data_IF_848977815911
#
_entry.id   IF_848977815911
#
_cell.length_a   1.000
_cell.length_b   1.000
_cell.length_c   1.000
_cell.angle_alpha   90.00
_cell.angle_beta   90.00
_cell.angle_gamma   90.00
#
_symmetry.space_group_name_H-M   'P 1'
#
loop_
_entity.id
_entity.type
_entity.pdbx_description
1 polymer ?
#
# COMPACT_ATOMS: atom_id res chain seq x y z
N UNK A 1 12.28 -3.99 7.92
CA UNK A 1 12.23 -4.08 6.56
C UNK A 1 12.31 -1.97 6.50
N UNK A 2 12.83 -1.43 6.19
CA UNK A 2 12.52 0.25 5.46
C UNK A 2 12.91 0.72 3.99
N UNK A 3 11.94 0.76 3.28
CA UNK A 3 12.04 1.88 1.94
C UNK A 3 11.83 3.04 2.08
N UNK A 4 12.38 3.78 1.01
CA UNK A 4 12.72 5.02 0.87
C UNK A 4 13.10 5.49 -0.26
N UNK A 5 13.14 6.75 -0.38
CA UNK A 5 13.22 7.56 -1.93
C UNK A 5 14.87 7.83 -1.98
N UNK A 6 15.26 8.03 -3.47
CA UNK A 6 16.45 7.95 -3.28
C UNK A 6 16.37 9.06 -4.88
N UNK A 7 17.58 9.91 -5.28
CA UNK A 7 17.51 10.55 -6.29
C UNK A 7 17.30 9.94 -7.47
N UNK A 8 17.29 8.33 -7.63
CA UNK A 8 17.01 7.69 -8.97
C UNK A 8 15.81 6.80 -9.13
N UNK A 9 15.46 7.12 -7.65
CA UNK A 9 14.05 6.10 -7.15
C UNK A 9 13.55 5.45 -5.81
N UNK A 10 13.53 4.57 -5.58
CA UNK A 10 13.47 3.99 -4.02
C UNK A 10 14.40 2.89 -4.00
N UNK A 11 14.69 2.60 -2.66
CA UNK A 11 15.23 1.85 -2.28
C UNK A 11 14.79 0.48 -0.72
N UNK A 12 14.71 -0.31 -1.11
CA UNK A 12 14.36 -1.49 -0.04
C UNK A 12 15.77 -2.04 0.66
N UNK A 13 16.07 -1.87 2.13
CA UNK A 13 16.66 -1.91 3.23
C UNK A 13 15.96 -3.37 4.07
N UNK A 14 16.53 -4.36 4.03
CA UNK A 14 15.71 -5.54 5.25
C UNK A 14 16.47 -5.55 6.01
N UNK A 15 16.40 -5.37 7.54
CA UNK A 15 17.27 -5.23 8.78
C UNK A 15 17.78 -6.75 8.72
N UNK A 16 19.44 -6.42 9.11
CA UNK A 16 20.17 -7.73 9.27
C UNK A 16 21.11 -7.23 10.71
N UNK A 17 20.82 -8.31 11.56
CA UNK A 17 21.47 -7.63 12.70
C UNK A 17 21.59 -6.67 13.54
N UNK A 18 20.42 -6.16 13.56
CA UNK A 18 20.46 -4.57 14.27
C UNK A 18 20.66 -3.56 13.21
N UNK A 19 21.43 -3.62 11.96
CA UNK A 19 21.73 -2.85 10.95
C UNK A 19 20.75 -2.62 9.71
N UNK A 20 20.50 -2.01 9.05
CA UNK A 20 20.09 -2.14 7.57
C UNK A 20 21.40 -1.76 6.57
N UNK A 21 22.15 -3.03 6.41
CA UNK A 21 23.20 -2.95 5.76
C UNK A 21 23.27 -3.66 4.30
N UNK A 22 21.70 -4.47 4.14
CA UNK A 22 21.56 -4.84 2.37
C UNK A 22 20.29 -4.17 2.14
N UNK A 23 20.55 -2.99 1.61
CA UNK A 23 20.10 -2.29 0.79
C UNK A 23 19.37 -2.45 -0.91
N UNK A 24 18.93 -3.52 -1.09
CA UNK A 24 18.96 -3.83 -2.28
C UNK A 24 18.12 -2.62 -3.51
N UNK A 25 18.75 -2.59 -4.04
CA UNK A 25 18.13 -1.67 -5.21
C UNK A 25 16.97 -2.58 -5.82
N UNK A 26 15.92 -2.21 -5.49
CA UNK A 26 14.75 -2.47 -6.57
C UNK A 26 14.95 -1.89 -7.76
N UNK A 27 15.09 -3.14 -9.01
CA UNK A 27 15.34 -2.50 -10.18
C UNK A 27 14.10 -1.34 -10.43
N UNK A 28 14.83 -0.27 -10.31
CA UNK A 28 13.37 0.90 -10.48
C UNK A 28 13.54 1.02 -12.19
N UNK A 29 11.93 0.58 -12.52
CA UNK A 29 11.91 1.29 -13.91
C UNK A 29 12.18 2.78 -13.71
N UNK A 30 12.70 3.71 -14.26
CA UNK A 30 13.32 5.05 -14.10
C UNK A 30 12.05 5.87 -13.83
N UNK A 31 11.97 6.27 -12.58
CA UNK A 31 10.68 7.24 -12.12
C UNK A 31 11.21 7.79 -11.22
N UNK A 32 11.42 9.17 -11.54
CA UNK A 32 11.90 9.88 -10.77
C UNK A 32 10.51 10.37 -9.76
N UNK A 33 9.73 9.30 -9.08
CA UNK A 33 9.12 9.15 -8.18
C UNK A 33 9.17 9.14 -6.75
N UNK A 34 8.43 9.65 -6.06
CA UNK A 34 8.07 9.99 -4.44
C UNK A 34 7.72 8.76 -4.52
N UNK A 35 7.83 7.72 -3.28
CA UNK A 35 6.85 6.48 -2.25
C UNK A 35 6.41 7.28 -1.47
N UNK A 36 4.59 7.08 -2.16
CA UNK A 36 3.72 7.62 -1.53
C UNK A 36 3.08 6.58 -0.28
N UNK A 37 2.58 5.31 -0.59
CA UNK A 37 2.56 4.14 -0.36
C UNK A 37 2.99 2.94 0.16
N UNK A 38 2.94 2.01 1.04
CA UNK A 38 3.61 0.80 1.64
C UNK A 38 3.10 0.27 2.80
N UNK A 39 3.07 -1.05 2.12
CA UNK A 39 2.02 -1.93 3.40
C UNK A 39 2.89 -3.65 3.12
N UNK A 40 3.32 -3.60 3.72
CA UNK A 40 3.53 -5.20 4.12
C UNK A 40 2.68 -6.43 4.56
N UNK A 41 2.93 -7.35 3.54
CA UNK A 41 2.04 -8.83 3.65
C UNK A 41 2.34 -9.67 4.30
N UNK A 42 3.63 -9.71 3.68
CA UNK A 42 4.34 -10.96 5.16
C UNK A 42 6.09 -10.61 4.45
N UNK A 43 6.36 -11.88 5.61
CA UNK A 43 8.27 -11.57 5.38
C UNK A 43 8.82 -11.83 3.79
N UNK A 44 7.80 -11.75 2.47
CA UNK A 44 8.32 -12.36 1.42
C UNK A 44 7.06 -11.47 0.12
N UNK A 45 6.47 -10.53 0.81
CA UNK A 45 5.80 -9.93 0.25
C UNK A 45 5.19 -8.52 0.64
N UNK A 46 5.50 -7.50 -0.26
CA UNK A 46 4.69 -5.91 0.16
C UNK A 46 3.99 -5.25 -1.10
N UNK A 47 3.27 -4.01 -0.88
CA UNK A 47 2.76 -3.63 -1.76
C UNK A 47 3.67 -2.03 -1.67
N UNK A 48 3.84 -1.12 -2.84
CA UNK A 48 4.20 0.13 -2.59
C UNK A 48 3.79 0.85 -4.00
N UNK A 49 3.24 1.94 -3.69
CA UNK A 49 2.73 2.78 -4.32
C UNK A 49 3.60 3.74 -4.76
N UNK A 50 4.05 4.49 -5.99
CA UNK A 50 5.32 5.58 -6.29
C UNK A 50 4.22 6.85 -7.77
N UNK A 51 4.54 7.64 -6.61
CA UNK A 51 3.51 9.08 -7.16
C UNK A 51 4.27 9.51 -8.63
N UNK A 52 5.16 9.19 -9.02
CA UNK A 52 5.34 9.61 -10.69
C UNK A 52 4.76 9.12 -11.80
N UNK A 53 3.77 9.47 -12.57
CA UNK A 53 2.73 9.26 -13.79
C UNK A 53 1.76 7.95 -13.50
N UNK A 54 0.89 8.29 -12.63
CA UNK A 54 -0.31 7.56 -12.53
C UNK A 54 -0.10 5.59 -12.29
N UNK A 55 1.30 5.40 -11.57
CA UNK A 55 1.72 4.40 -11.60
C UNK A 55 0.85 3.11 -10.55
N UNK A 56 0.66 2.52 -11.00
CA UNK A 56 0.18 1.62 -10.10
C UNK A 56 0.21 1.29 -8.90
N UNK A 57 -0.07 0.51 -8.25
CA UNK A 57 0.65 0.02 -6.56
C UNK A 57 0.86 -1.39 -7.05
N UNK A 58 2.10 -1.52 -6.79
CA UNK A 58 2.78 -2.45 -7.57
C UNK A 58 3.04 -3.64 -6.30
N UNK A 59 2.78 -5.44 -6.93
CA UNK A 59 3.18 -5.98 -5.99
C UNK A 59 4.55 -6.27 -5.98
N UNK A 60 5.29 -6.59 -4.74
CA UNK A 60 6.56 -6.81 -5.06
C UNK A 60 7.12 -8.22 -4.17
N UNK A 61 7.47 -9.67 -4.85
CA UNK A 61 7.75 -10.95 -4.11
C UNK A 61 9.34 -10.94 -4.17
N UNK A 62 9.64 -11.43 -2.99
CA UNK A 62 11.09 -11.96 -2.91
C UNK A 62 11.43 -13.20 -3.93
N UNK A 63 12.07 -13.53 -4.38
CA UNK A 63 12.72 -14.87 -5.31
C UNK A 63 13.73 -15.53 -4.39
N UNK A 64 13.77 -16.69 -4.81
CA UNK A 64 14.31 -17.72 -4.23
C UNK A 64 16.29 -17.10 -3.56
N UNK A 65 16.35 -16.03 -4.84
CA UNK A 65 17.67 -15.68 -4.78
C UNK A 65 17.88 -14.65 -3.82
N UNK A 66 16.61 -13.88 -2.31
CA UNK A 66 16.99 -13.34 -1.54
C UNK A 66 16.56 -12.12 -2.39
N UNK A 67 16.08 -11.49 -3.74
CA UNK A 67 15.78 -10.79 -4.29
C UNK A 67 14.66 -10.24 -4.63
N UNK A 68 14.25 -8.71 -4.70
CA UNK A 68 12.89 -8.15 -4.84
C UNK A 68 12.48 -7.91 -5.93
N UNK A 69 11.61 -8.62 -6.60
CA UNK A 69 10.70 -8.25 -7.94
C UNK A 69 9.68 -7.48 -7.89
N UNK A 70 9.36 -6.84 -8.79
CA UNK A 70 7.36 -6.35 -8.88
C UNK A 70 7.07 -7.93 -9.61
N UNK A 71 5.99 -7.68 -9.22
CA UNK A 71 5.06 -9.07 -9.66
C UNK A 71 3.96 -8.76 -10.50
N UNK A 72 3.67 -9.12 -12.09
CA UNK A 72 2.85 -8.85 -13.36
C UNK A 72 1.20 -9.14 -12.79
N UNK A 73 1.25 -10.38 -12.19
CA UNK A 73 -0.50 -10.52 -11.97
C UNK A 73 -0.78 -10.29 -10.58
N UNK A 74 0.28 -9.40 -9.58
CA UNK A 74 -0.66 -8.65 -8.54
C UNK A 74 -0.49 -7.22 -8.23
N UNK A 75 -0.09 -6.84 -9.18
CA UNK A 75 0.06 -5.63 -9.40
C UNK A 75 -1.32 -4.86 -9.99
N UNK A 76 -1.41 -4.08 -9.16
CA UNK A 76 -3.01 -3.27 -9.23
C UNK A 76 -3.20 -2.17 -10.22
N UNK A 77 -3.82 -2.70 -11.24
CA UNK A 77 -3.20 -1.15 -12.57
C UNK A 77 -4.60 -0.29 -12.54
N UNK A 78 -5.19 -0.28 -11.55
CA UNK A 78 -6.52 0.59 -11.70
C UNK A 78 -6.22 2.23 -11.29
N UNK A 79 -5.03 2.36 -10.50
CA UNK A 79 -4.68 3.44 -9.53
C UNK A 79 -4.49 4.46 -10.14
N UNK A 80 -5.13 6.11 -9.56
CA UNK A 80 -4.80 7.34 -10.03
C UNK A 80 -3.90 7.02 -8.34
N UNK A 81 -3.39 8.43 -8.44
CA UNK A 81 -2.21 8.61 -7.23
C UNK A 81 -2.70 7.90 -5.98
N UNK A 82 -2.10 7.18 -4.68
CA UNK A 82 -2.44 6.70 -3.93
C UNK A 82 -1.51 7.00 -2.79
N UNK A 83 -2.10 8.01 -1.92
CA UNK A 83 -1.31 8.49 -0.78
C UNK A 83 -1.09 7.81 0.44
N UNK A 84 -2.18 6.78 0.46
CA UNK A 84 -1.98 5.94 1.77
C UNK A 84 -2.40 4.61 1.51
N UNK A 85 -1.74 3.55 1.62
CA UNK A 85 -2.31 2.11 2.31
C UNK A 85 -2.34 1.86 3.85
N UNK A 86 -3.21 0.45 3.60
CA UNK A 86 -3.41 -0.16 4.97
C UNK A 86 -3.92 -1.81 4.32
N UNK A 87 -3.20 -2.48 4.78
CA UNK A 87 -3.14 -4.23 4.35
C UNK A 87 -4.15 -4.41 5.85
N UNK A 88 -5.15 -5.57 5.66
CA UNK A 88 -5.77 -6.03 6.60
C UNK A 88 -5.75 -7.64 6.93
N UNK A 89 -5.61 -7.94 8.16
CA UNK A 89 -5.42 -9.44 8.15
C UNK A 89 -6.21 -10.71 7.44
N UNK A 90 -7.03 -10.37 6.66
CA UNK A 90 -7.22 -10.58 5.12
C UNK A 90 -6.65 -10.75 3.98
N UNK A 91 -5.48 -10.01 3.79
CA UNK A 91 -4.38 -9.41 3.07
C UNK A 91 -5.28 -8.28 1.67
N UNK A 92 -6.81 -7.80 2.63
CA UNK A 92 -6.72 -6.87 1.25
C UNK A 92 -6.41 -5.71 1.64
N UNK A 93 -6.29 -4.64 0.64
CA UNK A 93 -5.28 -3.80 0.73
C UNK A 93 -6.52 -2.73 0.41
N UNK A 94 -6.27 -1.56 1.17
CA UNK A 94 -7.07 -0.02 1.53
C UNK A 94 -6.29 0.43 1.00
N UNK A 95 -6.60 1.19 0.20
CA UNK A 95 -5.65 2.38 -0.84
C UNK A 95 -6.78 3.45 -0.80
N UNK A 96 -6.18 5.01 0.08
CA UNK A 96 -6.54 6.11 -0.26
C UNK A 96 -6.23 6.58 -1.31
N UNK A 97 -7.18 7.36 -2.48
CA UNK A 97 -7.05 8.00 -3.31
C UNK A 97 -7.73 9.34 -2.67
N UNK A 98 -6.80 10.70 -2.41
CA UNK A 98 -6.79 11.76 -1.89
C UNK A 98 -8.42 12.34 -2.68
N UNK A 99 -7.30 12.60 -4.04
CA UNK A 99 -8.12 13.46 -5.39
C UNK A 99 -9.88 12.89 -5.60
N UNK A 100 -10.15 11.86 -5.26
CA UNK A 100 -11.37 11.31 -5.40
C UNK A 100 -12.54 11.46 -3.90
N UNK A 101 -11.71 11.61 -2.79
CA UNK A 101 -12.57 11.65 -1.68
C UNK A 101 -12.87 10.14 -1.51
N UNK A 102 -11.72 9.25 -1.84
CA UNK A 102 -12.43 7.43 -1.79
C UNK A 102 -10.98 6.52 -1.44
N UNK A 103 -11.47 5.57 -0.55
CA UNK A 103 -10.99 4.32 -0.01
C UNK A 103 -11.21 3.61 -1.34
N UNK A 104 -10.38 2.42 -1.72
CA UNK A 104 -10.45 1.44 -3.06
C UNK A 104 -9.94 -0.06 -1.39
N UNK A 105 -10.96 -0.60 -2.04
CA UNK A 105 -10.53 -2.25 -1.15
C UNK A 105 -10.41 -3.29 -1.99
N UNK A 106 -8.92 -3.09 -2.33
CA UNK A 106 -9.01 -4.71 -3.21
C UNK A 106 -8.23 -5.84 -2.16
N UNK A 107 -8.97 -6.73 -2.85
CA UNK A 107 -9.19 -8.05 -2.67
C UNK A 107 -8.34 -8.68 -3.65
N UNK A 108 -7.45 -9.54 -2.68
CA UNK A 108 -6.70 -10.55 -4.32
C UNK A 108 -7.17 -11.01 -5.52
N UNK A 109 -8.13 -11.29 -4.66
CA UNK A 109 -9.33 -12.35 -5.74
C UNK A 109 -10.47 -11.82 -6.52
N UNK A 110 -10.50 -11.00 -6.20
CA UNK A 110 -10.91 -9.95 -7.21
C UNK A 110 -11.00 -8.89 -8.39
N UNK A 111 -11.82 -8.79 -9.15
CA UNK A 111 -11.51 -8.20 -10.36
C UNK A 111 -12.13 -6.62 -10.51
N UNK A 112 -12.35 -6.52 -9.47
CA UNK A 112 -12.99 -5.12 -9.22
C UNK A 112 -12.69 -4.37 -7.41
N UNK A 113 -12.15 -3.26 -7.12
CA UNK A 113 -11.71 -3.27 -6.00
C UNK A 113 -13.64 -2.29 -5.13
N UNK A 114 -14.05 -2.74 -3.91
CA UNK A 114 -14.97 -1.84 -3.33
C UNK A 114 -14.72 -0.79 -2.82
N UNK A 115 -15.34 0.27 -3.01
CA UNK A 115 -15.00 1.49 -2.81
C UNK A 115 -15.99 2.48 -2.14
N UNK A 116 -15.86 3.21 -0.90
CA UNK A 116 -16.02 4.14 -0.01
C UNK A 116 -16.00 5.56 -0.08
N UNK A 117 -16.95 6.34 -0.68
CA UNK A 117 -16.71 7.89 -0.95
C UNK A 117 -17.09 8.44 0.34
N UNK A 118 -15.89 9.40 0.61
CA UNK A 118 -16.40 10.61 1.64
C UNK A 118 -16.85 11.99 1.15
N UNK A 119 -17.42 13.05 2.13
CA UNK A 119 -17.94 14.01 1.41
C UNK A 119 -16.41 15.05 1.65
N UNK A 120 -15.16 14.43 2.09
CA UNK A 120 -13.91 15.55 2.40
C UNK A 120 -12.81 14.29 2.08
N UNK A 121 -11.88 15.33 1.93
CA UNK A 121 -10.36 14.85 1.12
C UNK A 121 -9.94 14.02 2.77
N UNK A 122 -9.41 12.53 2.25
CA UNK A 122 -9.18 11.67 3.42
C UNK A 122 -7.29 12.06 3.19
N UNK A 123 -7.24 12.56 4.82
CA UNK A 123 -5.25 12.42 4.77
C UNK A 123 -4.97 11.69 5.28
N UNK A 124 -5.18 10.51 6.30
CA UNK A 124 -4.51 9.70 6.45
C UNK A 124 -5.58 8.47 6.84
N UNK A 125 -5.16 6.98 6.75
CA UNK A 125 -5.85 6.06 6.81
C UNK A 125 -5.14 5.10 8.55
N UNK A 126 -5.94 4.58 9.06
CA UNK A 126 -5.00 3.72 10.21
C UNK A 126 -6.17 2.95 10.25
N UNK A 127 -5.50 1.61 10.66
CA UNK A 127 -6.18 0.16 11.36
C UNK A 127 -5.95 0.13 12.76
N UNK A 128 -7.17 0.40 13.66
CA UNK A 128 -7.35 0.03 14.76
C UNK A 128 -7.49 -1.25 15.66
N UNK A 129 -8.02 -2.10 14.41
CA UNK A 129 -8.17 -3.79 15.07
C UNK A 129 -8.73 -4.16 13.65
N UNK A 130 -8.70 -5.56 13.55
CA UNK A 130 -9.20 -6.39 12.68
C UNK A 130 -10.31 -5.69 11.39
N UNK A 131 -10.97 -5.34 11.80
CA UNK A 131 -12.52 -4.61 10.77
C UNK A 131 -12.21 -3.13 10.87
N UNK A 132 -11.52 -2.61 11.95
CA UNK A 132 -11.85 -1.53 12.76
C UNK A 132 -10.83 -0.13 11.96
N UNK A 133 -11.03 1.09 11.28
CA UNK A 133 -10.11 1.50 10.47
C UNK A 133 -10.92 2.80 10.58
N UNK A 134 -9.78 3.72 10.89
CA UNK A 134 -10.02 5.04 11.04
C UNK A 134 -9.75 5.99 10.17
N UNK A 135 -10.21 7.13 9.49
CA UNK A 135 -9.58 8.33 8.55
C UNK A 135 -9.59 9.22 9.51
N UNK A 136 -8.47 10.40 9.16
CA UNK A 136 -8.83 11.67 9.88
C UNK A 136 -8.53 12.46 8.37
N UNK A 137 -8.95 13.77 8.23
CA UNK A 137 -10.06 14.75 7.30
C UNK A 137 -9.13 15.76 7.69
N UNK A 138 -8.48 16.07 5.81
CA UNK A 138 -7.76 17.61 6.36
C UNK A 138 -8.97 18.47 6.66
N UNK A 139 -9.68 19.21 6.09
CA UNK A 139 -10.79 19.73 6.57
C UNK A 139 -11.91 19.97 7.30
N UNK A 140 -12.05 18.48 7.70
CA UNK A 140 -13.33 18.32 9.34
C UNK A 140 -12.38 18.08 10.50
N UNK A 141 -12.62 18.20 11.25
CA UNK A 141 -11.82 18.00 13.02
C UNK A 141 -12.72 16.84 13.39
N UNK A 142 -11.34 15.78 14.18
CA UNK A 142 -12.07 14.46 14.50
C UNK A 142 -11.35 13.65 13.50
N UNK A 143 -12.13 11.79 14.14
CA UNK A 143 -11.54 10.88 13.30
C UNK A 143 -13.17 10.00 12.93
N UNK A 144 -12.74 10.06 11.78
CA UNK A 144 -14.23 8.73 11.19
C UNK A 144 -13.62 7.31 10.92
N UNK A 145 -14.81 6.46 12.26
CA UNK A 145 -15.04 5.28 12.01
C UNK A 145 -15.69 4.88 10.83
N UNK A 146 -14.75 3.68 9.95
CA UNK A 146 -15.20 2.82 9.31
C UNK A 146 -15.32 1.52 9.53
N UNK A 147 -16.41 0.61 9.44
CA UNK A 147 -16.62 -0.44 9.73
C UNK A 147 -17.21 -1.44 8.73
N UNK A 148 -16.53 -1.41 7.79
CA UNK A 148 -16.98 -2.53 6.44
C UNK A 148 -17.61 -3.76 6.73
N UNK A 149 -18.97 -4.23 6.11
CA UNK A 149 -19.27 -5.40 6.25
C UNK A 149 -18.99 -6.51 5.09
N UNK A 150 -17.72 -6.12 5.21
CA UNK A 150 -16.27 -7.50 4.50
C UNK A 150 -15.90 -8.09 5.13
N UNK A 151 -16.77 -9.45 4.79
CA UNK A 151 -17.03 -10.66 5.79
C UNK A 151 -15.54 -11.02 4.75
N UNK A 152 -14.43 -11.72 5.88
CA UNK A 152 -13.33 -12.44 5.54
C UNK A 152 -13.54 -13.28 6.37
N UNK A 153 -12.93 -14.85 6.23
CA UNK A 153 -12.25 -15.97 6.89
C UNK A 153 -10.93 -15.73 6.53
N UNK A 154 -10.77 -15.44 8.28
CA UNK A 154 -9.03 -15.39 8.41
C UNK A 154 -8.69 -17.29 7.54
N UNK A 155 -8.00 -17.19 6.96
CA UNK A 155 -7.30 -18.53 6.78
C UNK A 155 -6.73 -18.92 8.04
N UNK A 156 -6.93 -20.15 8.13
CA UNK A 156 -6.57 -20.77 9.56
C UNK A 156 -5.22 -20.93 9.56
#
# INVERSE_FOLDING_TARGET
MLVGTALLGGFICEKQQEIFNSCINTPVVPATGQLHAFGIVDENTFYAGWYANNRNLGLYTKDQNNSWKESTSGTITQNEATSDIVIDDCKRIWAVIPEENKIFIYDQNKTHPHKITFDSKIFNLFILDNYTFVTSHETKPGLNLIQPSLNCRKPR
#
